data_IF_285552097426
#
_entry.id   IF_285552097426
#
_cell.length_a   1.000
_cell.length_b   1.000
_cell.length_c   1.000
_cell.angle_alpha   90.00
_cell.angle_beta   90.00
_cell.angle_gamma   90.00
#
_symmetry.space_group_name_H-M   'P 1'
#
loop_
_entity.id
_entity.type
_entity.pdbx_description
1 polymer ?
#
# COMPACT_ATOMS: atom_id res chain seq x y z
N UNK A 1 -26.93 -68.14 7.62
CA UNK A 1 -26.16 -69.66 7.72
C UNK A 1 -24.44 -68.27 6.84
N UNK A 2 -24.14 -68.81 7.64
CA UNK A 2 -22.17 -68.13 7.25
C UNK A 2 -22.32 -68.01 5.98
N UNK A 3 -21.69 -66.96 5.92
CA UNK A 3 -20.05 -66.27 4.64
C UNK A 3 -20.10 -64.85 4.81
N UNK A 4 -19.17 -64.61 5.39
CA UNK A 4 -18.81 -62.86 5.07
C UNK A 4 -17.11 -62.38 6.26
N UNK A 5 -16.13 -63.63 6.35
CA UNK A 5 -14.71 -63.55 6.63
C UNK A 5 -13.94 -64.08 5.77
N UNK A 6 -13.70 -63.60 4.48
CA UNK A 6 -12.42 -64.08 3.59
C UNK A 6 -12.12 -62.67 2.51
N UNK A 7 -12.88 -61.41 2.25
CA UNK A 7 -12.44 -60.33 2.01
C UNK A 7 -11.12 -59.55 2.19
N UNK A 8 -11.20 -59.51 3.54
CA UNK A 8 -10.22 -59.14 4.26
C UNK A 8 -9.07 -58.90 4.03
N UNK A 9 -8.23 -60.05 4.06
CA UNK A 9 -6.61 -60.58 3.92
C UNK A 9 -6.16 -60.38 3.02
N UNK A 10 -6.72 -60.29 1.97
CA UNK A 10 -5.77 -60.56 0.61
C UNK A 10 -5.08 -59.33 -0.17
N UNK A 11 -5.97 -57.54 0.95
CA UNK A 11 -5.15 -56.64 0.36
C UNK A 11 -4.14 -56.56 1.43
N UNK A 12 -3.76 -56.44 2.41
CA UNK A 12 -2.38 -55.75 3.49
C UNK A 12 -1.28 -56.77 3.11
N UNK A 13 -1.02 -57.77 2.16
CA UNK A 13 0.95 -58.24 1.52
C UNK A 13 1.08 -57.67 0.71
N UNK A 14 0.35 -56.74 -0.25
CA UNK A 14 0.65 -56.46 -1.60
C UNK A 14 1.58 -54.96 -1.31
N UNK A 15 0.90 -53.94 0.05
CA UNK A 15 1.32 -52.72 0.18
C UNK A 15 3.06 -52.26 0.75
N UNK A 16 3.23 -53.96 1.51
CA UNK A 16 4.76 -53.90 2.34
C UNK A 16 5.77 -54.14 1.19
N UNK A 17 5.41 -55.22 0.07
CA UNK A 17 6.78 -55.22 -0.67
C UNK A 17 6.87 -54.02 -1.93
N UNK A 18 6.22 -53.49 -1.69
CA UNK A 18 6.68 -52.09 -2.81
C UNK A 18 7.48 -51.19 -1.92
N UNK A 19 7.25 -50.75 -0.79
CA UNK A 19 8.17 -50.46 0.61
C UNK A 19 9.77 -50.58 0.24
N UNK A 20 9.86 -51.68 0.27
CA UNK A 20 11.27 -52.24 0.36
C UNK A 20 12.21 -52.02 -1.19
N UNK A 21 11.41 -51.86 -2.04
CA UNK A 21 11.92 -52.25 -3.24
C UNK A 21 12.46 -50.38 -3.49
N UNK A 22 11.51 -49.63 -3.06
CA UNK A 22 11.86 -48.02 -3.39
C UNK A 22 13.42 -47.76 -2.61
N UNK A 23 14.22 -47.88 -1.81
CA UNK A 23 15.38 -47.92 -0.91
C UNK A 23 16.65 -47.87 -2.17
N UNK A 24 16.22 -49.32 -3.38
CA UNK A 24 17.59 -48.96 -4.06
C UNK A 24 17.37 -47.89 -5.40
N UNK A 25 16.83 -47.50 -5.32
CA UNK A 25 16.45 -46.43 -6.79
C UNK A 25 16.75 -44.62 -5.97
N UNK A 26 17.57 -44.38 -5.02
CA UNK A 26 18.11 -42.90 -5.04
C UNK A 26 18.73 -42.48 -5.80
N UNK A 27 17.76 -41.60 -6.72
CA UNK A 27 19.28 -40.93 -7.73
C UNK A 27 19.52 -39.81 -6.62
N UNK A 28 20.97 -39.26 -7.09
CA UNK A 28 21.39 -38.72 -6.51
C UNK A 28 20.88 -37.19 -5.53
N UNK A 29 20.15 -37.01 -4.55
CA UNK A 29 19.74 -35.97 -4.27
C UNK A 29 19.47 -34.74 -5.12
N UNK A 30 18.57 -34.25 -6.58
CA UNK A 30 18.77 -32.79 -6.92
C UNK A 30 18.30 -32.26 -5.91
N UNK A 31 19.09 -31.58 -5.69
CA UNK A 31 18.88 -30.21 -4.85
C UNK A 31 17.21 -29.88 -5.15
N UNK A 32 16.24 -29.73 -3.79
CA UNK A 32 15.07 -29.61 -3.95
C UNK A 32 15.15 -28.48 -4.54
N UNK A 33 14.36 -28.32 -5.83
CA UNK A 33 14.31 -26.89 -6.62
C UNK A 33 13.59 -26.22 -5.16
N UNK A 34 14.63 -24.51 -5.08
CA UNK A 34 14.44 -24.04 -3.80
C UNK A 34 12.47 -23.80 -3.97
N UNK A 35 11.94 -23.77 -2.91
CA UNK A 35 10.93 -23.17 -2.62
C UNK A 35 10.89 -21.85 -3.07
N UNK A 36 10.17 -21.27 -3.91
CA UNK A 36 10.39 -19.61 -4.45
C UNK A 36 10.21 -18.78 -3.35
N UNK A 37 11.70 -17.99 -3.27
CA UNK A 37 11.53 -17.33 -2.16
C UNK A 37 10.27 -16.68 -1.42
N UNK A 38 10.56 -16.72 -0.16
CA UNK A 38 9.29 -15.44 0.13
C UNK A 38 9.44 -14.66 -0.05
N UNK A 39 8.32 -13.88 -0.32
CA UNK A 39 8.58 -11.93 -1.07
C UNK A 39 9.45 -11.40 0.10
N UNK A 40 10.10 -10.92 -0.43
CA UNK A 40 11.16 -10.12 0.31
C UNK A 40 10.46 -9.05 1.11
N UNK A 41 11.18 -8.58 2.27
CA UNK A 41 10.45 -7.86 3.16
C UNK A 41 9.80 -6.36 2.29
N UNK A 42 10.73 -6.26 1.23
CA UNK A 42 10.35 -5.05 0.94
C UNK A 42 9.73 -5.36 -0.48
N UNK A 43 9.17 -6.12 -0.81
CA UNK A 43 8.25 -6.42 -1.55
C UNK A 43 6.89 -6.57 -0.75
N UNK A 44 6.95 -7.17 0.28
CA UNK A 44 5.65 -6.42 1.03
C UNK A 44 5.40 -5.80 1.39
N UNK A 45 6.28 -4.55 2.09
CA UNK A 45 5.89 -3.22 2.30
C UNK A 45 5.66 -2.47 0.67
N UNK A 46 6.34 -2.13 -0.64
CA UNK A 46 5.06 -2.17 -1.80
C UNK A 46 4.03 -2.77 -2.11
N UNK A 47 3.99 -3.76 -1.73
CA UNK A 47 2.27 -4.45 -2.10
C UNK A 47 1.54 -3.52 -0.90
N UNK A 48 1.98 -3.47 0.01
CA UNK A 48 1.17 -3.01 1.19
C UNK A 48 1.07 -1.41 0.78
N UNK A 49 2.34 -0.88 1.02
CA UNK A 49 2.36 0.37 0.19
C UNK A 49 0.97 0.64 -0.75
N UNK A 50 1.40 0.12 -1.64
CA UNK A 50 0.04 0.37 -3.12
C UNK A 50 -1.51 0.05 -2.99
N UNK A 51 -1.55 -1.01 -2.08
CA UNK A 51 -2.90 -1.58 -1.39
C UNK A 51 -3.15 -0.31 -0.64
N UNK A 52 -2.35 0.20 -0.11
CA UNK A 52 -2.90 1.31 0.95
C UNK A 52 -3.15 2.58 -0.08
N UNK A 53 -2.33 2.74 -1.10
CA UNK A 53 -2.49 4.22 -1.58
C UNK A 53 -3.76 4.13 -2.56
N UNK A 54 -4.04 2.65 -3.52
CA UNK A 54 -5.44 2.50 -3.64
C UNK A 54 -6.64 2.95 -2.95
N UNK A 55 -6.20 2.28 -1.58
CA UNK A 55 -7.60 2.46 -1.11
C UNK A 55 -7.97 3.93 -0.28
N UNK A 56 -6.83 4.71 -0.07
CA UNK A 56 -6.66 6.06 0.00
C UNK A 56 -7.29 7.07 -1.04
N UNK A 57 -7.06 6.40 -2.18
CA UNK A 57 -7.66 6.92 -3.60
C UNK A 57 -9.03 6.68 -3.78
N UNK A 58 -9.79 5.79 -3.30
CA UNK A 58 -10.99 5.14 -3.36
C UNK A 58 -11.71 5.91 -2.35
N UNK A 59 -11.49 6.67 -1.22
CA UNK A 59 -11.90 7.02 -0.07
C UNK A 59 -12.16 8.69 0.08
N UNK A 60 -13.53 8.83 0.11
CA UNK A 60 -14.02 9.92 -0.29
C UNK A 60 -13.00 11.43 1.08
N UNK A 61 -12.82 11.04 1.88
CA UNK A 61 -11.96 11.44 2.95
C UNK A 61 -10.82 10.49 3.60
N UNK A 62 -9.44 10.75 2.50
CA UNK A 62 -8.34 9.59 2.98
C UNK A 62 -7.97 10.21 4.08
N UNK A 63 -7.06 9.91 5.49
CA UNK A 63 -6.60 10.15 6.57
C UNK A 63 -5.14 9.97 5.63
N UNK A 64 -5.20 11.55 5.96
CA UNK A 64 -3.57 12.26 5.74
C UNK A 64 -2.55 12.05 6.16
N UNK A 65 -2.39 11.60 7.41
CA UNK A 65 -1.74 11.12 8.39
C UNK A 65 -0.77 9.43 7.80
N UNK A 66 -2.19 8.68 7.70
CA UNK A 66 -2.00 7.35 7.30
C UNK A 66 -1.51 7.61 5.66
N UNK A 67 -1.97 8.27 4.80
CA UNK A 67 -1.00 7.97 3.80
C UNK A 67 0.30 8.67 3.49
N UNK A 68 0.68 10.10 4.17
CA UNK A 68 1.90 10.29 4.56
C UNK A 68 2.94 9.28 4.75
N UNK A 69 2.48 8.45 6.03
CA UNK A 69 3.15 7.25 6.35
C UNK A 69 2.93 6.02 5.60
N UNK A 70 2.35 6.20 4.79
CA UNK A 70 2.26 4.40 3.35
C UNK A 70 3.11 4.99 2.68
N UNK A 71 3.06 6.53 2.26
CA UNK A 71 4.51 7.13 1.05
C UNK A 71 5.67 7.12 1.30
N UNK A 72 5.87 7.01 2.83
CA UNK A 72 7.34 7.23 4.12
C UNK A 72 7.73 5.45 3.71
N UNK A 73 6.86 4.60 3.98
CA UNK A 73 7.40 3.50 3.71
C UNK A 73 7.36 2.54 2.32
N UNK A 74 6.36 3.69 1.38
CA UNK A 74 6.97 2.80 0.21
C UNK A 74 8.76 3.63 -0.41
N UNK A 75 8.56 5.35 0.03
CA UNK A 75 9.62 5.49 -0.65
C UNK A 75 11.34 4.84 0.32
N UNK A 76 11.07 4.54 1.59
CA UNK A 76 12.08 3.66 2.06
C UNK A 76 12.14 2.38 1.47
N UNK A 77 11.04 1.01 1.10
CA UNK A 77 11.30 0.29 0.55
C UNK A 77 11.41 0.52 -0.89
N UNK A 78 11.29 1.30 -1.09
CA UNK A 78 11.94 1.43 -2.93
C UNK A 78 13.19 2.42 -2.77
N UNK A 79 13.67 2.48 -2.29
CA UNK A 79 14.98 3.16 -2.11
C UNK A 79 15.10 4.51 -3.09
N UNK A 80 14.00 4.82 -3.51
CA UNK A 80 13.78 6.15 -4.47
C UNK A 80 13.18 6.91 -3.98
N UNK A 81 12.86 8.66 -3.94
CA UNK A 81 11.99 9.24 -3.98
C UNK A 81 11.13 9.21 -5.06
N UNK A 82 11.35 8.33 -6.21
CA UNK A 82 10.29 7.60 -7.56
C UNK A 82 9.75 6.65 -7.92
N UNK A 83 8.52 6.70 -7.61
CA UNK A 83 7.99 5.19 -7.67
C UNK A 83 6.32 4.99 -8.83
N UNK A 84 6.96 4.41 -9.53
CA UNK A 84 5.92 4.35 -10.92
C UNK A 84 5.90 5.12 -11.38
N UNK A 85 6.79 5.94 -11.91
CA UNK A 85 6.67 7.25 -12.10
C UNK A 85 6.04 8.76 -11.26
N UNK A 86 5.64 8.50 -10.16
CA UNK A 86 5.62 9.06 -9.31
C UNK A 86 6.34 9.72 -8.33
N UNK A 87 6.54 10.93 -8.47
CA UNK A 87 7.32 11.67 -7.15
C UNK A 87 6.67 11.68 -6.12
N UNK A 88 7.15 10.95 -5.26
CA UNK A 88 6.37 10.42 -3.78
C UNK A 88 6.75 11.76 -2.85
N UNK A 89 8.21 12.68 -3.14
CA UNK A 89 8.36 13.46 -2.67
C UNK A 89 7.38 15.37 -2.68
N UNK A 90 7.11 15.03 -4.00
CA UNK A 90 5.73 16.12 -4.25
C UNK A 90 4.39 15.51 -3.72
N UNK A 91 4.16 14.00 -3.71
CA UNK A 91 2.98 13.62 -3.46
C UNK A 91 3.11 14.00 -1.75
N UNK A 92 3.64 14.04 -0.91
CA UNK A 92 3.77 14.54 0.25
C UNK A 92 3.82 15.89 0.65
N UNK A 93 4.39 17.49 -0.36
CA UNK A 93 4.51 17.99 -0.16
C UNK A 93 3.16 18.76 0.16
N UNK A 94 2.76 18.26 -1.15
CA UNK A 94 1.11 18.50 -1.68
C UNK A 94 -0.17 17.93 -0.10
N UNK A 95 0.05 16.82 0.00
CA UNK A 95 -0.33 16.36 1.33
C UNK A 95 -0.10 17.50 2.36
N UNK A 96 0.49 18.07 2.83
CA UNK A 96 1.20 18.69 3.52
C UNK A 96 0.39 20.07 3.69
N UNK A 97 0.24 20.21 2.20
CA UNK A 97 -0.44 21.60 1.81
C UNK A 97 -1.77 21.26 2.15
N UNK A 98 -2.40 20.29 1.29
CA UNK A 98 -3.63 19.56 1.76
C UNK A 98 -4.64 19.61 3.22
N UNK A 99 -3.72 19.61 4.38
CA UNK A 99 -3.87 19.04 5.38
C UNK A 99 -4.02 20.52 6.52
N UNK A 100 -3.13 21.94 6.06
CA UNK A 100 -3.11 23.10 6.17
C UNK A 100 -4.39 23.63 5.70
N UNK A 101 -4.76 23.84 4.34
CA UNK A 101 -6.26 24.04 3.69
C UNK A 101 -7.23 23.27 4.99
N UNK A 102 -7.31 22.55 4.85
CA UNK A 102 -8.04 21.06 5.94
C UNK A 102 -8.55 22.00 7.64
N UNK A 103 -7.27 22.51 7.50
CA UNK A 103 -7.30 23.06 8.92
C UNK A 103 -7.82 24.57 8.76
N UNK A 104 -7.31 25.15 7.99
CA UNK A 104 -7.70 26.97 8.15
C UNK A 104 -9.32 26.56 7.31
N UNK A 105 -9.69 25.80 6.52
CA UNK A 105 -11.59 25.55 6.32
C UNK A 105 -12.14 25.32 7.45
N UNK A 106 -11.74 24.65 8.15
CA UNK A 106 -12.15 24.24 10.28
C UNK A 106 -12.10 25.71 10.66
N UNK A 107 -11.01 26.65 10.94
CA UNK A 107 -11.13 27.70 11.24
C UNK A 107 -12.04 28.86 10.32
N UNK A 108 -12.02 28.73 9.10
CA UNK A 108 -12.83 29.80 8.52
C UNK A 108 -14.49 28.98 8.95
N UNK A 109 -14.37 28.08 8.90
CA UNK A 109 -16.40 27.83 9.18
C UNK A 109 -16.59 28.35 10.69
N UNK A 110 -15.68 27.78 11.96
CA UNK A 110 -15.45 28.63 13.18
C UNK A 110 -16.02 29.93 12.75
N UNK A 111 -15.26 30.62 12.23
CA UNK A 111 -15.69 32.16 11.80
C UNK A 111 -16.37 32.62 11.92
N UNK A 112 -17.03 32.22 10.44
CA UNK A 112 -18.56 31.99 9.79
C UNK A 112 -19.78 32.02 11.24
N UNK A 113 -19.61 31.06 11.98
CA UNK A 113 -20.35 30.68 13.17
C UNK A 113 -20.51 31.84 13.96
N UNK A 114 -19.04 33.23 14.26
CA UNK A 114 -19.37 33.99 14.61
C UNK A 114 -20.41 35.16 14.48
N UNK A 115 -20.34 35.70 15.20
CA UNK A 115 -21.54 36.95 14.93
C UNK A 115 -21.06 37.99 14.04
N UNK A 116 -21.62 38.94 12.61
CA UNK A 116 -20.95 39.42 11.94
C UNK A 116 -20.08 40.63 12.68
N UNK A 117 -20.25 40.96 13.67
CA UNK A 117 -19.99 42.50 14.75
C UNK A 117 -18.51 42.09 15.67
N UNK A 118 -18.16 41.01 15.69
CA UNK A 118 -17.19 40.63 16.16
C UNK A 118 -15.75 41.13 15.83
N UNK A 119 -14.88 41.92 16.92
CA UNK A 119 -14.01 42.79 16.04
C UNK A 119 -13.14 41.62 16.05
N UNK A 120 -12.08 41.94 14.34
CA UNK A 120 -10.81 41.03 14.13
C UNK A 120 -11.27 39.81 13.45
N UNK A 121 -12.73 39.80 13.26
CA UNK A 121 -13.32 38.62 12.32
C UNK A 121 -13.01 38.54 10.99
N UNK A 122 -13.20 39.63 10.72
CA UNK A 122 -12.77 40.25 8.68
C UNK A 122 -11.40 40.34 8.45
N UNK A 123 -10.46 40.46 9.71
CA UNK A 123 -9.37 40.32 9.86
C UNK A 123 -8.51 38.84 9.84
N UNK A 124 -9.02 38.16 10.82
CA UNK A 124 -9.18 36.48 10.45
C UNK A 124 -9.09 36.03 9.37
N UNK A 125 -10.55 36.44 8.14
CA UNK A 125 -11.19 35.94 6.86
C UNK A 125 -10.21 36.34 6.37
N UNK A 126 -9.22 37.31 5.95
CA UNK A 126 -8.59 37.98 5.09
C UNK A 126 -7.19 37.42 5.63
N UNK A 127 -7.30 37.20 6.52
CA UNK A 127 -5.42 36.35 6.75
C UNK A 127 -5.55 34.93 6.31
N UNK A 128 -6.71 34.17 7.04
CA UNK A 128 -6.69 32.76 5.68
C UNK A 128 -6.83 32.93 4.57
N UNK A 129 -7.60 33.84 4.11
CA UNK A 129 -7.69 33.98 2.11
C UNK A 129 -6.20 34.13 1.87
N UNK A 130 -5.34 34.82 2.56
CA UNK A 130 -4.11 35.14 1.51
C UNK A 130 -3.41 33.61 1.98
N UNK A 131 -3.74 33.32 3.21
CA UNK A 131 -2.99 31.83 3.68
C UNK A 131 -3.25 31.07 2.76
N UNK A 132 -4.30 30.81 1.92
CA UNK A 132 -5.00 30.02 1.36
C UNK A 132 -4.55 29.88 -0.40
N UNK A 133 -4.07 31.54 -0.48
CA UNK A 133 -3.94 31.72 -1.94
C UNK A 133 -2.11 31.45 -1.85
N UNK A 134 -1.54 31.41 -0.67
CA UNK A 134 -0.05 31.03 -0.47
C UNK A 134 -0.09 29.74 -0.85
N UNK A 135 -1.12 28.80 -0.22
CA UNK A 135 -1.38 27.36 -0.24
C UNK A 135 -1.19 27.12 -1.54
N UNK A 136 -2.15 27.45 -2.29
CA UNK A 136 -2.79 27.00 -3.46
C UNK A 136 -1.29 27.59 -4.66
N UNK A 137 -0.47 28.60 -4.41
CA UNK A 137 0.61 28.50 -5.08
C UNK A 137 1.70 27.25 -4.60
N UNK A 138 1.98 26.94 -3.91
CA UNK A 138 2.78 26.10 -3.04
C UNK A 138 2.37 24.31 -3.66
N UNK A 139 1.01 24.17 -4.43
CA UNK A 139 0.57 22.88 -5.15
C UNK A 139 1.19 23.13 -6.48
N UNK A 140 1.89 21.63 -6.52
CA UNK A 140 2.98 20.88 -7.35
C UNK A 140 2.26 20.19 -8.81
N UNK A 141 2.18 20.20 -9.40
CA UNK A 141 1.64 19.49 -10.36
C UNK A 141 2.21 18.58 -11.33
N UNK A 142 3.40 18.46 -10.85
CA UNK A 142 4.63 17.94 -11.37
C UNK A 142 4.95 16.76 -10.55
N UNK A 143 4.23 16.01 -10.30
CA UNK A 143 4.04 14.73 -9.33
C UNK A 143 4.13 13.53 -10.25
N UNK A 144 3.37 13.63 -11.50
CA UNK A 144 3.62 12.27 -12.51
C UNK A 144 5.07 12.29 -13.32
N UNK A 145 6.27 12.03 -13.42
CA UNK A 145 7.01 12.16 -14.27
C UNK A 145 6.60 11.45 -15.76
N UNK A 146 6.50 12.40 -16.76
CA UNK A 146 6.44 11.65 -17.67
C UNK A 146 7.27 11.02 -18.56
N UNK A 147 7.39 9.85 -18.61
CA UNK A 147 8.29 9.08 -19.33
C UNK A 147 7.98 9.05 -20.71
N UNK A 148 9.06 9.45 -21.23
CA UNK A 148 8.68 9.49 -22.53
C UNK A 148 8.27 8.39 -23.46
N UNK A 149 7.08 7.81 -23.59
CA UNK A 149 6.87 6.93 -24.22
C UNK A 149 7.85 6.18 -25.55
N UNK A 150 8.58 5.39 -25.24
CA UNK A 150 9.57 5.03 -26.21
C UNK A 150 8.94 4.58 -27.99
N UNK A 151 8.72 5.28 -28.74
CA UNK A 151 8.17 5.45 -29.82
C UNK A 151 8.77 4.33 -30.47
N UNK A 152 8.20 3.47 -30.62
CA UNK A 152 8.44 1.96 -31.82
C UNK A 152 8.91 2.66 -33.34
#
# INVERSE_FOLDING_TARGET
MRIRVYATLAVLAIAVAGLLAYRQFAPPPEPAAPAAPAPSAREQAMAEAHATLQRLSASPAPDLAELDRALRDLEQAHGSPEVGGVRLDVLRANLRVAERLSVLGQQLQALQQQPAGEPGRAEAMRRIGDEVAALQKQLRTDYVVDTPAARP
#
